data_IF_270956349458
#
_entry.id   IF_270956349458
#
_cell.length_a   1.000
_cell.length_b   1.000
_cell.length_c   1.000
_cell.angle_alpha   90.00
_cell.angle_beta   90.00
_cell.angle_gamma   90.00
#
_symmetry.space_group_name_H-M   'P 1'
#
loop_
_entity.id
_entity.type
_entity.pdbx_description
1 polymer ?
#
# COMPACT_ATOMS: atom_id res chain seq x y z
N UNK A 1 -11.17 -3.21 -17.11
CA UNK A 1 -10.49 -2.29 -15.83
C UNK A 1 -10.89 -3.04 -14.87
N UNK A 2 -10.18 -3.38 -14.27
CA UNK A 2 -10.30 -3.63 -12.52
C UNK A 2 -10.62 -2.80 -11.54
N UNK A 3 -9.46 -1.97 -12.13
CA UNK A 3 -9.45 -1.05 -10.90
C UNK A 3 -8.69 0.79 -12.07
N UNK A 4 -8.60 1.73 -11.25
CA UNK A 4 -8.07 3.13 -11.15
C UNK A 4 -7.53 3.14 -10.44
N UNK A 5 -6.00 3.57 -10.58
CA UNK A 5 -5.31 3.99 -9.22
C UNK A 5 -4.71 5.13 -9.66
N UNK A 6 -4.68 6.57 -8.85
CA UNK A 6 -4.38 7.71 -8.69
C UNK A 6 -2.53 7.68 -7.89
N UNK A 7 -1.47 7.69 -8.21
CA UNK A 7 -0.54 8.15 -7.41
C UNK A 7 -0.53 9.34 -7.27
N UNK A 8 -0.96 9.63 -5.64
CA UNK A 8 -1.43 11.61 -5.63
C UNK A 8 -0.07 11.93 -4.77
N UNK A 9 0.62 11.04 -4.26
CA UNK A 9 2.09 11.70 -3.83
C UNK A 9 2.73 10.56 -4.18
N UNK A 10 4.17 10.36 -4.83
CA UNK A 10 5.07 9.80 -5.20
C UNK A 10 6.10 10.51 -5.42
N UNK A 11 7.21 10.38 -5.24
CA UNK A 11 9.06 10.38 -6.13
C UNK A 11 9.45 8.84 -6.22
N UNK A 12 8.17 8.11 -6.64
CA UNK A 12 9.47 6.85 -6.69
C UNK A 12 9.64 7.28 -8.71
N UNK A 13 10.56 6.22 -8.87
CA UNK A 13 10.87 6.28 -10.60
C UNK A 13 10.31 6.29 -11.72
N UNK A 14 8.90 5.33 -11.35
CA UNK A 14 8.16 5.08 -12.44
C UNK A 14 6.99 5.81 -12.39
N UNK A 15 6.51 6.93 -11.38
CA UNK A 15 5.70 7.89 -11.49
C UNK A 15 5.88 9.25 -10.79
N UNK A 16 6.96 9.69 -10.54
CA UNK A 16 7.31 11.12 -9.50
C UNK A 16 5.98 12.04 -10.12
N UNK A 17 5.62 12.79 -9.34
CA UNK A 17 4.94 13.68 -8.75
C UNK A 17 5.30 15.13 -9.45
N UNK A 18 5.30 15.87 -9.67
CA UNK A 18 5.62 17.01 -10.40
C UNK A 18 4.45 18.05 -9.25
N UNK A 19 5.19 18.85 -8.70
CA UNK A 19 4.38 20.33 -8.19
C UNK A 19 3.65 21.40 -8.85
N UNK A 20 2.25 21.36 -8.36
CA UNK A 20 1.65 21.84 -9.11
C UNK A 20 1.82 23.65 -9.30
N UNK A 21 1.87 24.25 -8.37
CA UNK A 21 1.90 25.38 -8.00
C UNK A 21 3.29 25.85 -6.64
N UNK A 22 3.25 27.23 -6.22
CA UNK A 22 4.39 27.79 -5.30
C UNK A 22 5.96 28.07 -6.02
N UNK A 23 6.48 27.96 -4.93
CA UNK A 23 7.99 28.41 -5.22
C UNK A 23 8.72 27.45 -6.13
N UNK A 24 8.35 26.31 -5.73
CA UNK A 24 8.71 24.99 -6.67
C UNK A 24 8.04 24.26 -8.00
N UNK A 25 7.25 24.93 -8.71
CA UNK A 25 6.21 24.32 -9.41
C UNK A 25 7.17 23.90 -10.76
N UNK A 26 6.57 23.36 -11.07
CA UNK A 26 7.49 22.43 -12.14
C UNK A 26 8.77 21.48 -12.00
N UNK A 27 8.93 21.07 -10.73
CA UNK A 27 10.20 20.21 -10.35
C UNK A 27 9.15 19.22 -9.71
N UNK A 28 9.71 18.34 -9.95
CA UNK A 28 9.62 16.87 -9.25
C UNK A 28 9.81 16.64 -7.65
N UNK A 29 8.66 15.86 -6.89
CA UNK A 29 8.52 15.60 -5.44
C UNK A 29 10.06 14.89 -5.12
N UNK A 30 10.40 14.26 -5.83
CA UNK A 30 12.13 13.81 -6.10
C UNK A 30 13.47 14.59 -5.96
N UNK A 31 13.17 15.82 -6.44
CA UNK A 31 13.86 16.74 -6.86
C UNK A 31 13.93 17.62 -5.36
N UNK A 32 12.51 17.69 -5.21
CA UNK A 32 12.15 18.59 -3.72
C UNK A 32 12.54 17.41 -2.63
N UNK A 33 12.93 16.64 -2.06
CA UNK A 33 13.44 15.83 -1.55
C UNK A 33 14.75 15.49 -0.91
N UNK A 34 15.23 16.00 -2.09
CA UNK A 34 16.46 15.75 -2.49
C UNK A 34 17.54 17.28 -1.69
N UNK A 35 16.41 17.91 -2.41
CA UNK A 35 17.52 19.53 -2.49
C UNK A 35 16.47 20.43 -1.32
N UNK A 36 15.93 20.29 -0.99
CA UNK A 36 15.49 20.71 0.66
C UNK A 36 14.46 20.09 1.81
N UNK A 37 15.58 18.99 2.26
CA UNK A 37 15.56 18.16 3.56
C UNK A 37 14.74 18.39 4.74
N UNK A 38 14.62 20.04 4.53
CA UNK A 38 14.10 20.99 5.48
C UNK A 38 12.33 20.92 5.67
N UNK A 39 11.84 20.71 4.27
CA UNK A 39 10.62 20.55 4.30
C UNK A 39 10.24 19.56 4.36
N UNK A 40 10.72 18.52 4.53
CA UNK A 40 10.18 16.99 5.32
C UNK A 40 10.82 16.57 6.47
N UNK A 41 11.28 17.90 7.65
CA UNK A 41 11.71 17.55 8.70
C UNK A 41 13.06 16.66 8.97
N UNK A 42 14.11 16.90 7.93
CA UNK A 42 15.56 16.29 7.85
C UNK A 42 15.37 14.82 8.42
N UNK A 43 14.00 14.24 7.92
CA UNK A 43 14.57 13.10 7.70
C UNK A 43 15.43 12.28 7.23
N UNK A 44 16.00 11.14 7.59
CA UNK A 44 17.02 10.32 6.93
C UNK A 44 16.75 9.39 5.48
N UNK A 45 17.27 8.88 5.11
CA UNK A 45 17.33 8.00 3.42
C UNK A 45 17.77 8.83 2.52
N UNK A 46 17.99 8.11 1.16
CA UNK A 46 17.49 8.26 -0.12
C UNK A 46 16.74 8.49 -0.70
N UNK A 47 15.54 8.53 -0.40
CA UNK A 47 14.22 8.44 -1.15
C UNK A 47 13.30 8.66 -0.11
N UNK A 48 12.47 9.51 -0.79
CA UNK A 48 10.97 10.08 -0.14
C UNK A 48 10.33 8.52 0.22
N UNK A 49 9.83 8.40 1.79
CA UNK A 49 9.57 7.35 2.04
C UNK A 49 8.32 6.35 1.95
N UNK A 50 7.15 7.62 1.21
CA UNK A 50 5.97 7.53 1.27
C UNK A 50 5.35 7.44 -0.17
N UNK A 51 4.28 6.53 -0.65
CA UNK A 51 3.42 6.48 -2.12
C UNK A 51 2.43 6.63 -1.12
N UNK A 52 1.64 7.64 -2.10
CA UNK A 52 -0.16 7.68 -1.64
C UNK A 52 -0.86 7.57 -2.92
N UNK A 53 -1.74 6.71 -2.44
CA UNK A 53 -2.34 6.09 -3.84
C UNK A 53 -4.11 6.30 -3.37
N UNK A 54 -5.03 6.94 -4.39
CA UNK A 54 -6.16 6.75 -4.53
C UNK A 54 -6.45 5.96 -5.41
N UNK A 55 -7.24 4.50 -4.89
CA UNK A 55 -7.31 3.51 -5.71
C UNK A 55 -9.20 3.29 -5.95
N UNK A 56 -10.07 3.16 -7.46
CA UNK A 56 -11.10 3.47 -7.18
C UNK A 56 -11.37 1.60 -7.30
N UNK A 57 -11.89 0.78 -6.40
CA UNK A 57 -11.77 -0.53 -7.05
C UNK A 57 -13.28 -0.82 -7.60
N UNK A 58 -13.58 -1.37 -9.08
CA UNK A 58 -14.66 -2.13 -9.47
C UNK A 58 -15.12 -3.70 -9.16
N UNK A 59 -13.94 -4.08 -8.86
CA UNK A 59 -13.78 -5.83 -8.54
C UNK A 59 -12.81 -5.81 -7.44
N UNK A 60 -13.03 -6.85 -6.69
CA UNK A 60 -11.57 -7.60 -5.77
C UNK A 60 -10.17 -7.36 -6.46
N UNK A 61 -9.16 -6.82 -5.69
CA UNK A 61 -7.93 -6.37 -5.87
C UNK A 61 -7.41 -7.90 -5.11
N UNK A 62 -6.22 -8.08 -5.92
CA UNK A 62 -5.45 -9.13 -5.72
C UNK A 62 -5.16 -9.28 -4.01
N UNK A 63 -5.14 -10.38 -3.56
CA UNK A 63 -4.93 -10.89 -2.32
C UNK A 63 -3.11 -10.36 -2.27
N UNK A 64 -2.49 -10.19 -1.54
CA UNK A 64 -1.25 -9.61 -1.31
C UNK A 64 -1.12 -10.21 0.00
N UNK A 65 0.35 -10.30 0.16
CA UNK A 65 1.36 -9.75 1.01
C UNK A 65 2.26 -9.58 1.18
N UNK A 66 2.96 -8.47 1.75
CA UNK A 66 4.51 -8.05 1.62
C UNK A 66 5.18 -8.23 2.79
N UNK A 67 6.62 -8.13 2.85
CA UNK A 67 7.19 -8.58 3.33
C UNK A 67 7.94 -7.46 4.43
N UNK A 68 8.60 -7.97 5.17
CA UNK A 68 9.11 -6.89 6.40
C UNK A 68 10.27 -6.38 5.58
N UNK A 69 10.75 -5.40 6.54
CA UNK A 69 12.70 -4.87 5.97
C UNK A 69 13.72 -6.03 5.97
N UNK A 70 13.62 -7.31 7.22
CA UNK A 70 14.64 -7.84 6.42
C UNK A 70 14.80 -8.90 6.02
N UNK A 71 13.26 -9.26 5.48
CA UNK A 71 12.97 -10.03 4.46
C UNK A 71 13.28 -9.45 2.93
N UNK A 72 12.80 -8.39 2.88
CA UNK A 72 12.60 -7.76 1.62
C UNK A 72 14.35 -6.72 1.54
N UNK A 73 15.16 -6.70 2.24
CA UNK A 73 16.54 -6.21 1.97
C UNK A 73 17.24 -7.86 1.35
N UNK A 74 16.93 -9.22 2.17
CA UNK A 74 17.97 -10.18 1.57
C UNK A 74 16.95 -10.83 0.21
N UNK A 75 15.76 -10.47 0.37
CA UNK A 75 15.79 -11.27 -0.96
C UNK A 75 14.63 -10.52 -2.23
N UNK A 76 15.33 -9.50 -1.79
CA UNK A 76 14.16 -8.38 -3.26
C UNK A 76 15.65 -6.98 -3.55
N UNK A 77 16.50 -6.89 -2.36
CA UNK A 77 17.49 -5.69 -2.63
C UNK A 77 16.29 -4.39 -1.98
N UNK A 78 15.23 -4.35 -1.61
CA UNK A 78 14.27 -3.85 -1.00
C UNK A 78 14.28 -3.00 0.10
N UNK A 79 13.28 -2.18 0.67
CA UNK A 79 12.97 -2.03 1.75
C UNK A 79 11.12 -2.81 1.93
N UNK A 80 10.59 -3.56 3.01
CA UNK A 80 9.64 -3.80 3.44
C UNK A 80 8.70 -2.83 3.02
N UNK A 81 7.46 -2.98 3.23
CA UNK A 81 6.22 -2.53 2.80
C UNK A 81 4.70 -2.44 3.92
N UNK A 82 5.12 -1.63 4.74
CA UNK A 82 3.76 -1.50 5.82
C UNK A 82 2.90 -0.41 5.15
N UNK A 83 2.32 -0.55 5.26
CA UNK A 83 1.19 0.64 4.59
C UNK A 83 -0.16 0.83 5.83
N UNK A 84 -1.07 1.32 5.22
CA UNK A 84 -2.53 2.30 5.32
C UNK A 84 -3.23 1.86 4.87
N UNK A 85 -4.64 1.59 5.02
CA UNK A 85 -5.51 2.05 3.78
C UNK A 85 -6.24 2.52 5.08
N UNK A 86 -7.75 3.69 4.05
CA UNK A 86 -8.34 4.42 4.41
C UNK A 86 -9.56 4.61 3.48
N UNK A 87 -10.70 3.87 3.83
CA UNK A 87 -12.19 4.04 2.99
C UNK A 87 -12.53 5.07 2.59
N UNK A 88 -12.08 6.00 2.00
CA UNK A 88 -13.35 7.08 1.41
C UNK A 88 -14.54 6.69 1.20
N UNK A 89 -14.95 5.60 0.21
CA UNK A 89 -16.12 5.36 -0.18
C UNK A 89 -16.41 3.83 -0.02
N UNK A 90 -17.42 3.15 0.41
CA UNK A 90 -17.99 1.68 0.32
C UNK A 90 -19.18 1.69 -0.32
N UNK A 91 -19.55 0.93 -1.14
CA UNK A 91 -20.81 0.53 -1.25
C UNK A 91 -21.51 -0.03 -0.23
N UNK A 92 -22.40 -0.39 -0.40
CA UNK A 92 -23.24 -1.16 0.75
C UNK A 92 -22.89 -2.58 0.64
N UNK A 93 -22.49 -3.54 1.43
CA UNK A 93 -22.05 -4.70 1.14
C UNK A 93 -20.70 -5.36 0.76
N UNK A 94 -19.87 -3.68 0.87
CA UNK A 94 -18.37 -4.34 0.21
C UNK A 94 -17.65 -4.86 1.35
N UNK A 95 -16.91 -5.41 1.07
CA UNK A 95 -16.09 -6.21 2.22
C UNK A 95 -14.37 -6.27 1.47
N UNK A 96 -13.62 -5.89 2.85
CA UNK A 96 -12.00 -6.42 3.15
C UNK A 96 -11.40 -7.36 3.14
N UNK A 97 -10.76 -8.04 2.48
CA UNK A 97 -10.10 -9.47 3.20
C UNK A 97 -8.66 -9.11 3.68
N UNK A 98 -8.23 -9.49 4.94
CA UNK A 98 -7.46 -9.00 5.79
C UNK A 98 -7.11 -9.86 7.00
N UNK A 99 -5.71 -10.66 7.22
CA UNK A 99 -5.49 -12.03 8.11
C UNK A 99 -6.40 -13.25 7.45
N UNK A 100 -5.94 -14.33 7.96
CA UNK A 100 -6.50 -15.52 7.98
C UNK A 100 -6.69 -15.79 8.93
N UNK A 101 -7.85 -16.97 9.19
CA UNK A 101 -8.19 -17.98 10.14
C UNK A 101 -7.59 -19.27 10.98
N UNK A 102 -6.23 -19.68 9.96
CA UNK A 102 -5.44 -20.56 10.25
C UNK A 102 -4.78 -20.43 11.32
N UNK A 103 -4.59 -21.00 12.05
CA UNK A 103 -4.26 -21.51 13.86
C UNK A 103 -2.45 -21.93 13.70
N UNK A 104 -2.52 -22.28 12.54
CA UNK A 104 -0.70 -23.27 12.36
C UNK A 104 -0.56 -22.88 10.83
N UNK A 105 0.46 -23.27 10.59
CA UNK A 105 1.57 -22.79 9.02
C UNK A 105 1.13 -23.79 8.78
N UNK A 106 1.05 -24.98 8.91
CA UNK A 106 0.61 -26.51 8.41
C UNK A 106 -0.73 -26.39 8.04
N UNK A 107 -1.87 -25.72 8.52
CA UNK A 107 -3.12 -25.41 8.64
C UNK A 107 -3.18 -24.41 7.11
N UNK A 108 -2.35 -23.41 7.17
CA UNK A 108 -2.43 -21.98 6.06
C UNK A 108 -1.94 -22.87 4.69
N UNK A 109 -0.81 -23.81 5.08
CA UNK A 109 -0.27 -24.23 3.38
C UNK A 109 -1.34 -24.97 3.16
N UNK A 110 -2.10 -26.08 3.66
CA UNK A 110 -2.96 -27.16 3.54
C UNK A 110 -3.70 -26.42 2.66
N UNK A 111 -4.59 -25.16 3.36
CA UNK A 111 -5.90 -24.68 2.67
C UNK A 111 -5.36 -23.86 1.21
N UNK A 112 -3.97 -23.08 1.16
CA UNK A 112 -3.42 -22.82 0.17
C UNK A 112 -3.95 -24.01 -1.17
N UNK A 113 -3.23 -25.20 -0.64
CA UNK A 113 -2.77 -26.34 -1.45
C UNK A 113 -4.19 -26.86 -1.71
N UNK A 114 -5.40 -26.92 -1.23
CA UNK A 114 -6.65 -27.10 -1.38
C UNK A 114 -7.49 -25.87 -2.43
N UNK A 115 -6.83 -24.65 -2.61
CA UNK A 115 -7.36 -23.59 -3.04
C UNK A 115 -8.38 -23.02 -2.58
N UNK A 116 -8.38 -23.56 -1.15
CA UNK A 116 -9.61 -23.07 -0.07
C UNK A 116 -9.36 -21.55 0.39
N UNK A 117 -9.30 -20.93 -0.07
CA UNK A 117 -9.04 -19.45 0.13
C UNK A 117 -10.38 -18.86 0.76
N UNK A 118 -11.67 -19.61 1.08
CA UNK A 118 -13.17 -18.87 1.41
C UNK A 118 -13.01 -18.90 2.49
N UNK A 119 -12.19 -20.67 3.16
CA UNK A 119 -12.44 -20.36 4.68
C UNK A 119 -11.28 -20.20 5.11
N UNK A 120 -10.25 -19.85 4.50
CA UNK A 120 -8.65 -19.63 5.31
C UNK A 120 -8.78 -17.83 5.51
N UNK A 121 -9.58 -17.19 4.31
CA UNK A 121 -8.91 -16.08 4.54
C UNK A 121 -10.06 -14.84 5.04
N UNK A 122 -9.86 -14.17 6.28
CA UNK A 122 -10.52 -13.52 6.95
C UNK A 122 -11.43 -12.25 5.92
N UNK A 123 -12.79 -12.20 6.02
CA UNK A 123 -13.58 -10.72 4.87
C UNK A 123 -14.70 -10.35 6.29
N UNK A 124 -14.39 -8.92 6.17
CA UNK A 124 -15.54 -8.24 7.07
C UNK A 124 -15.68 -6.99 6.39
N UNK A 125 -17.02 -6.82 6.23
CA UNK A 125 -17.70 -5.41 5.85
C UNK A 125 -16.95 -4.14 6.19
N UNK A 126 -16.65 -3.17 5.41
CA UNK A 126 -16.33 -2.04 5.21
C UNK A 126 -17.18 -0.70 5.33
N UNK A 127 -17.02 0.03 5.57
CA UNK A 127 -17.54 1.33 5.63
C UNK A 127 -16.36 2.59 5.22
N UNK A 128 -17.17 3.79 4.60
CA UNK A 128 -16.45 4.89 4.82
C UNK A 128 -16.24 5.29 6.04
N UNK A 129 -14.29 5.86 6.01
CA UNK A 129 -14.17 6.10 7.64
C UNK A 129 -13.23 4.95 8.18
N UNK A 130 -13.34 3.76 7.68
CA UNK A 130 -12.49 2.97 8.12
C UNK A 130 -11.30 3.19 7.83
N UNK A 131 -10.30 2.38 9.12
CA UNK A 131 -9.08 2.49 8.48
C UNK A 131 -8.04 1.41 9.11
N UNK A 132 -6.95 1.18 8.17
CA UNK A 132 -6.62 -0.58 8.58
C UNK A 132 -5.15 -0.21 8.59
N UNK A 133 -4.38 -0.43 9.50
CA UNK A 133 -2.94 -0.67 9.64
C UNK A 133 -2.37 -2.08 9.39
N UNK A 134 -1.65 -2.14 8.30
CA UNK A 134 -0.64 -3.08 7.50
C UNK A 134 1.01 -2.71 7.70
N UNK A 135 1.21 -4.36 9.02
CA UNK A 135 2.30 -3.39 9.18
C UNK A 135 3.43 -4.36 8.24
#
# INVERSE_FOLDING_TARGET
MLFRSCWAISAHKNGDCTIADGEYKGKTLSWLFENHRELFGNIEGDQFPLLVKIIDAKNDLSVQVHPDDVYAKEHENSLGKTECWFVLQADEGTKMVMGHHAKTKDEFVKAIENDDYDNLLNSFKIKAGDFFYIP
#
